data_IF_743165140194
#
_entry.id   IF_743165140194
#
_cell.length_a   1.000
_cell.length_b   1.000
_cell.length_c   1.000
_cell.angle_alpha   90.00
_cell.angle_beta   90.00
_cell.angle_gamma   90.00
#
_symmetry.space_group_name_H-M   'P 1'
#
loop_
_entity.id
_entity.type
_entity.pdbx_description
1 polymer ?
#
# COMPACT_ATOMS: atom_id res chain seq x y z
N UNK A 1 -6.04 21.78 42.71
CA UNK A 1 -5.22 21.54 41.22
C UNK A 1 -3.61 21.72 41.31
N UNK A 2 -2.68 20.78 41.74
CA UNK A 2 -1.40 20.69 42.07
C UNK A 2 -0.45 20.95 40.94
N UNK A 3 0.36 21.77 41.37
CA UNK A 3 1.64 21.98 40.34
C UNK A 3 2.26 21.00 39.02
N UNK A 4 1.86 20.19 39.45
CA UNK A 4 2.37 18.80 38.67
C UNK A 4 1.20 18.79 37.73
N UNK A 5 0.17 19.36 37.64
CA UNK A 5 -0.66 19.35 36.39
C UNK A 5 -0.46 20.06 35.31
N UNK A 6 0.18 21.02 35.50
CA UNK A 6 0.66 22.85 35.08
C UNK A 6 1.87 21.95 33.87
N UNK A 7 2.64 20.68 34.61
CA UNK A 7 3.79 20.15 33.49
C UNK A 7 3.21 19.52 32.64
N UNK A 8 2.86 18.59 32.67
CA UNK A 8 1.94 17.46 31.90
C UNK A 8 1.39 18.11 30.52
N UNK A 9 1.16 19.34 30.46
CA UNK A 9 0.55 19.69 29.06
C UNK A 9 1.81 20.88 28.57
N UNK A 10 3.17 20.15 28.54
CA UNK A 10 4.45 21.10 27.72
C UNK A 10 4.26 20.43 26.61
N UNK A 11 4.39 19.50 26.39
CA UNK A 11 4.42 18.66 25.14
C UNK A 11 3.39 17.60 24.69
N UNK A 12 2.67 18.11 24.07
CA UNK A 12 1.59 16.66 23.27
C UNK A 12 1.61 17.40 22.03
N UNK A 13 1.36 16.28 21.53
CA UNK A 13 0.91 15.54 20.20
C UNK A 13 -0.56 15.68 19.76
N UNK A 14 -1.41 15.84 18.92
CA UNK A 14 -2.67 15.39 18.21
C UNK A 14 -2.91 14.09 17.87
N UNK A 15 -2.52 13.65 17.03
CA UNK A 15 -2.43 12.66 16.69
C UNK A 15 -1.03 11.50 16.74
N UNK A 16 -1.39 10.12 16.75
CA UNK A 16 -0.08 9.36 16.63
C UNK A 16 0.76 9.83 15.34
N UNK A 17 1.78 9.73 15.75
CA UNK A 17 3.29 10.34 14.76
C UNK A 17 3.67 8.86 14.44
N UNK A 18 4.05 8.34 13.33
CA UNK A 18 4.34 6.96 12.44
C UNK A 18 4.77 7.12 11.14
N UNK A 19 5.54 5.98 11.02
CA UNK A 19 6.05 6.49 9.57
C UNK A 19 5.03 6.13 8.94
N UNK A 20 3.56 5.80 9.06
CA UNK A 20 2.82 5.84 8.23
C UNK A 20 1.06 5.91 8.76
N UNK A 21 1.21 6.87 9.39
CA UNK A 21 -0.11 7.86 10.33
C UNK A 21 0.37 9.47 9.24
N UNK A 22 -0.90 9.64 9.17
CA UNK A 22 -1.59 11.33 8.57
C UNK A 22 -1.22 11.88 9.91
N UNK A 23 0.40 12.48 9.87
CA UNK A 23 0.40 13.27 11.40
C UNK A 23 -0.16 14.65 10.85
N UNK A 24 -0.08 15.64 11.47
CA UNK A 24 -0.70 17.13 11.96
C UNK A 24 0.58 17.90 11.21
N UNK A 25 0.69 18.83 10.47
CA UNK A 25 2.16 19.88 10.40
C UNK A 25 2.32 20.40 11.64
N UNK A 26 1.48 20.84 12.09
CA UNK A 26 2.10 21.03 14.05
C UNK A 26 2.45 20.46 14.56
N UNK A 27 1.49 18.98 14.38
CA UNK A 27 2.79 17.98 15.43
C UNK A 27 4.35 17.68 15.14
N UNK A 28 4.39 17.61 13.86
CA UNK A 28 5.97 17.51 12.92
C UNK A 28 6.59 18.18 13.65
N UNK A 29 6.38 19.73 13.66
CA UNK A 29 6.83 20.79 13.80
C UNK A 29 7.61 20.65 14.73
N UNK A 30 6.51 20.74 16.09
CA UNK A 30 6.77 20.39 17.37
C UNK A 30 7.65 19.11 18.07
N UNK A 31 7.36 17.65 17.69
CA UNK A 31 8.39 16.91 17.05
C UNK A 31 9.83 16.71 16.86
N UNK A 32 10.14 17.57 15.85
CA UNK A 32 11.37 17.33 15.16
C UNK A 32 12.09 18.65 16.09
N UNK A 33 11.43 19.57 16.81
CA UNK A 33 12.13 20.85 17.34
C UNK A 33 12.42 20.14 19.25
N UNK A 34 11.59 19.24 19.61
CA UNK A 34 11.61 18.51 20.77
C UNK A 34 13.16 17.72 20.64
N UNK A 35 12.90 16.90 19.38
CA UNK A 35 13.86 15.91 19.21
C UNK A 35 15.46 16.74 18.76
N UNK A 36 15.61 17.90 18.10
CA UNK A 36 16.65 18.65 18.01
C UNK A 36 17.20 19.14 19.44
N UNK A 37 16.50 19.41 20.05
CA UNK A 37 16.51 19.88 21.63
C UNK A 37 17.35 18.97 22.65
N UNK A 38 16.62 17.80 21.97
CA UNK A 38 17.41 16.28 22.89
C UNK A 38 18.24 15.77 22.37
N UNK A 39 18.78 16.52 21.31
CA UNK A 39 19.84 16.04 20.85
C UNK A 39 20.09 14.46 19.70
N UNK A 40 18.74 14.29 19.49
CA UNK A 40 18.39 13.48 19.09
C UNK A 40 17.69 12.96 17.19
N UNK A 41 17.52 14.48 16.67
CA UNK A 41 17.71 14.95 15.44
C UNK A 41 18.61 15.99 14.92
N UNK A 42 18.51 15.45 13.62
CA UNK A 42 19.37 16.23 12.96
C UNK A 42 19.24 17.06 11.77
N UNK A 43 19.07 18.59 12.58
CA UNK A 43 18.00 19.38 11.73
C UNK A 43 19.42 19.73 10.37
N UNK A 44 18.43 19.37 9.27
CA UNK A 44 19.16 19.53 8.25
C UNK A 44 19.47 21.24 7.60
N UNK A 45 20.49 21.48 6.78
CA UNK A 45 21.03 23.14 6.78
C UNK A 45 19.84 24.07 5.82
N UNK A 46 18.85 22.95 5.38
CA UNK A 46 17.10 23.75 5.22
C UNK A 46 16.71 24.28 6.50
N UNK A 47 16.44 24.32 7.53
CA UNK A 47 15.99 23.91 8.79
C UNK A 47 14.85 22.88 9.09
N UNK A 48 13.90 23.36 10.22
CA UNK A 48 12.87 22.48 10.28
C UNK A 48 11.82 22.75 9.58
N UNK A 49 11.39 21.82 8.79
CA UNK A 49 9.91 21.19 8.33
C UNK A 49 8.85 20.87 9.06
N UNK A 50 7.65 21.35 8.40
CA UNK A 50 6.62 21.04 8.29
C UNK A 50 5.90 19.19 8.06
N UNK A 51 6.77 18.95 7.20
CA UNK A 51 6.80 17.36 6.46
C UNK A 51 7.28 16.49 7.32
N UNK A 52 6.69 15.43 7.57
CA UNK A 52 7.36 14.05 8.09
C UNK A 52 8.45 13.65 7.67
N UNK A 53 9.58 13.70 7.75
CA UNK A 53 10.73 12.78 7.22
C UNK A 53 11.46 11.83 8.06
N UNK A 54 12.12 10.83 7.42
CA UNK A 54 13.02 9.80 8.26
C UNK A 54 13.80 10.30 9.14
N UNK A 55 14.64 10.66 9.16
CA UNK A 55 15.13 11.94 10.30
C UNK A 55 14.49 11.84 11.26
N UNK A 56 13.32 12.35 10.97
CA UNK A 56 12.18 12.91 11.94
C UNK A 56 12.24 11.21 13.36
N UNK A 57 11.76 10.38 12.27
CA UNK A 57 11.65 9.06 12.87
C UNK A 57 12.45 8.36 13.41
N UNK A 58 13.68 8.40 12.84
CA UNK A 58 15.24 7.97 13.45
C UNK A 58 15.67 8.85 14.66
N UNK A 59 14.80 9.92 14.50
CA UNK A 59 15.63 10.54 16.03
C UNK A 59 14.33 10.14 17.11
N UNK A 60 13.06 9.61 16.93
CA UNK A 60 12.30 9.00 17.73
C UNK A 60 12.74 7.71 18.43
N UNK A 61 13.36 7.16 17.34
CA UNK A 61 13.33 5.71 17.76
C UNK A 61 15.09 6.03 19.22
N UNK A 62 15.77 6.75 18.44
CA UNK A 62 17.14 6.91 19.35
C UNK A 62 16.43 7.69 20.55
N UNK A 63 15.68 8.47 20.61
CA UNK A 63 15.23 9.19 21.90
C UNK A 63 14.69 7.98 22.86
N UNK A 64 13.51 6.77 22.08
CA UNK A 64 13.23 5.84 23.02
C UNK A 64 14.37 5.40 23.49
N UNK A 65 15.21 4.93 22.91
CA UNK A 65 16.42 3.67 23.20
C UNK A 65 17.37 4.40 24.11
N UNK A 66 17.70 5.45 23.78
CA UNK A 66 18.52 6.37 24.64
C UNK A 66 17.48 6.44 26.78
N UNK A 67 16.24 6.57 26.76
CA UNK A 67 15.55 7.06 27.32
C UNK A 67 14.84 5.12 27.79
N UNK A 68 14.79 4.36 27.22
CA UNK A 68 14.87 2.53 27.92
C UNK A 68 13.20 2.45 27.64
N UNK A 69 12.75 3.08 26.24
CA UNK A 69 10.93 2.84 25.85
C UNK A 69 11.57 2.06 24.92
N UNK A 70 10.21 1.30 24.36
CA UNK A 70 10.05 0.29 23.32
C UNK A 70 10.51 1.38 21.72
N UNK A 71 11.76 0.70 21.22
CA UNK A 71 11.87 1.27 20.33
C UNK A 71 11.61 1.09 18.97
N UNK A 72 10.03 1.64 18.74
CA UNK A 72 8.99 1.46 17.50
C UNK A 72 9.00 2.45 16.46
N UNK A 73 9.31 3.80 17.04
CA UNK A 73 9.60 5.32 16.21
C UNK A 73 8.20 5.38 16.19
N UNK A 74 7.87 5.18 17.14
CA UNK A 74 5.79 5.33 17.35
C UNK A 74 5.92 6.29 18.57
N UNK A 75 5.12 7.68 18.31
CA UNK A 75 4.97 8.44 19.65
C UNK A 75 2.98 8.55 19.44
N UNK A 76 2.52 8.05 20.37
CA UNK A 76 1.29 8.05 20.74
C UNK A 76 0.65 9.47 21.25
N UNK A 77 -0.46 10.31 21.37
CA UNK A 77 -1.18 10.93 22.39
C UNK A 77 -1.46 10.67 23.56
N UNK A 78 -0.58 11.40 24.70
CA UNK A 78 -0.80 10.59 25.98
C UNK A 78 0.10 9.71 26.48
N UNK A 79 1.04 8.96 25.47
CA UNK A 79 1.62 7.95 25.52
C UNK A 79 3.00 8.41 26.32
N UNK A 80 3.90 6.83 26.23
CA UNK A 80 4.98 7.31 27.42
C UNK A 80 6.30 8.39 26.49
N UNK A 81 6.45 7.72 25.07
CA UNK A 81 7.01 8.59 24.46
C UNK A 81 7.04 9.56 24.50
N UNK A 82 5.74 10.85 24.31
CA UNK A 82 5.04 11.83 24.19
C UNK A 82 5.74 12.48 25.90
N UNK A 83 5.04 11.61 26.69
CA UNK A 83 5.24 12.24 28.06
C UNK A 83 6.69 11.98 28.81
N UNK A 84 7.49 11.48 28.10
CA UNK A 84 8.78 11.37 28.04
C UNK A 84 10.12 12.33 27.65
N UNK A 85 9.43 12.97 26.50
CA UNK A 85 9.91 13.94 25.88
C UNK A 85 9.69 15.35 26.67
N UNK A 86 7.93 15.31 27.14
CA UNK A 86 7.84 16.49 27.80
C UNK A 86 8.30 16.67 28.56
N UNK A 87 8.74 15.35 29.85
CA UNK A 87 9.89 15.35 31.54
C UNK A 87 10.90 15.85 30.90
N UNK A 88 11.53 15.24 30.02
CA UNK A 88 13.25 15.93 29.44
C UNK A 88 13.00 17.23 29.23
N UNK A 89 12.25 17.90 28.52
CA UNK A 89 12.41 19.23 27.96
C UNK A 89 12.28 20.22 29.46
N UNK A 90 11.10 19.49 30.07
CA UNK A 90 10.69 20.32 31.44
C UNK A 90 12.41 20.35 32.34
N UNK A 91 12.85 19.50 32.46
CA UNK A 91 14.08 19.28 32.94
C UNK A 91 14.93 20.15 32.56
N UNK A 92 15.17 20.58 31.67
CA UNK A 92 16.02 21.22 30.42
C UNK A 92 15.70 22.70 30.59
N UNK A 93 14.53 23.09 31.05
CA UNK A 93 14.03 24.50 31.22
C UNK A 93 13.81 25.56 29.99
N UNK A 94 12.98 24.25 29.04
CA UNK A 94 12.73 24.46 27.88
C UNK A 94 11.32 24.53 28.01
N UNK A 95 10.77 26.11 27.28
CA UNK A 95 9.81 26.62 27.33
C UNK A 95 9.21 26.58 26.05
N UNK A 96 7.73 26.58 26.00
CA UNK A 96 6.79 25.95 25.06
C UNK A 96 6.91 27.24 23.88
N UNK A 97 7.72 28.53 24.10
CA UNK A 97 7.75 29.82 24.06
C UNK A 97 8.85 29.19 23.18
N UNK A 98 9.92 28.76 23.50
CA UNK A 98 11.36 28.30 22.92
C UNK A 98 11.52 27.82 21.96
N UNK A 99 10.50 26.28 22.01
CA UNK A 99 9.94 25.49 20.91
C UNK A 99 9.71 26.41 19.32
N UNK A 100 8.79 26.78 19.48
CA UNK A 100 8.21 27.54 18.57
C UNK A 100 9.09 28.75 17.85
N UNK A 101 10.00 29.21 18.58
CA UNK A 101 11.45 30.21 18.10
C UNK A 101 12.36 29.63 17.65
N UNK A 102 12.61 28.55 17.88
CA UNK A 102 13.72 27.31 17.31
C UNK A 102 13.05 26.73 15.70
N UNK A 103 11.74 26.38 15.55
CA UNK A 103 10.90 26.18 14.37
C UNK A 103 10.85 27.44 13.20
N UNK A 104 11.47 28.65 13.35
CA UNK A 104 11.50 29.57 12.74
C UNK A 104 13.41 30.89 12.23
N UNK A 105 14.09 30.12 12.14
CA UNK A 105 15.12 30.51 11.25
C UNK A 105 14.77 30.36 9.73
N UNK A 106 13.95 31.33 9.14
CA UNK A 106 13.77 31.77 8.16
C UNK A 106 15.59 31.89 7.58
N UNK A 107 16.08 31.04 6.73
CA UNK A 107 17.77 31.43 6.23
C UNK A 107 17.27 32.98 5.87
N UNK A 108 18.21 33.77 6.97
CA UNK A 108 18.91 34.99 6.32
C UNK A 108 18.90 34.95 5.01
N UNK A 109 18.26 35.21 3.75
CA UNK A 109 18.72 34.70 2.74
C UNK A 109 19.49 36.54 2.28
N UNK A 110 20.60 36.35 2.68
CA UNK A 110 21.73 37.08 2.44
C UNK A 110 20.77 38.09 0.59
N UNK A 111 20.38 39.77 0.87
CA UNK A 111 19.97 40.10 -0.27
C UNK A 111 19.86 39.81 -1.37
N UNK A 112 18.79 39.64 -2.11
CA UNK A 112 18.60 38.69 -3.34
C UNK A 112 18.43 40.08 -4.55
N UNK A 113 19.30 39.77 -5.15
CA UNK A 113 18.87 40.90 -6.28
C UNK A 113 17.64 40.52 -6.67
N UNK A 114 16.91 41.90 -6.64
CA UNK A 114 15.19 41.67 -7.27
C UNK A 114 15.05 41.20 -8.48
N UNK A 115 15.99 41.20 -9.40
CA UNK A 115 15.47 40.44 -10.93
C UNK A 115 15.82 39.12 -10.57
N UNK A 116 16.74 38.65 -10.25
CA UNK A 116 17.26 36.80 -10.11
C UNK A 116 16.70 36.10 -9.37
N UNK A 117 15.80 36.74 -8.02
CA UNK A 117 16.36 35.46 -6.94
C UNK A 117 17.00 34.68 -6.42
N UNK A 118 18.73 35.43 -6.52
CA UNK A 118 20.25 34.16 -5.90
C UNK A 118 20.76 35.55 -5.51
N UNK A 119 21.56 34.72 -4.30
CA UNK A 119 22.61 35.71 -3.65
C UNK A 119 23.76 35.92 -4.72
N UNK A 120 24.45 37.08 -4.67
CA UNK A 120 25.49 37.33 -5.82
C UNK A 120 26.63 36.85 -4.98
N UNK A 121 27.57 35.71 -5.51
CA UNK A 121 28.59 35.29 -5.08
C UNK A 121 29.37 35.24 -6.36
N UNK A 122 30.40 35.75 -6.24
CA UNK A 122 31.69 35.77 -6.93
C UNK A 122 31.92 34.73 -6.84
N UNK A 123 31.76 33.86 -7.52
CA UNK A 123 31.94 32.45 -8.36
C UNK A 123 33.57 32.34 -8.89
N UNK A 124 34.36 32.07 -9.35
CA UNK A 124 34.98 31.45 -10.92
C UNK A 124 34.09 31.15 -11.28
N UNK A 125 34.39 31.00 -12.39
CA UNK A 125 33.32 30.44 -13.67
C UNK A 125 33.75 28.84 -13.55
N UNK A 126 32.73 28.24 -12.51
CA UNK A 126 32.22 26.92 -12.75
C UNK A 126 31.55 26.26 -14.27
N UNK A 127 31.70 25.80 -15.18
CA UNK A 127 30.44 25.37 -15.79
C UNK A 127 29.56 24.97 -15.21
N UNK A 128 28.70 25.22 -15.32
CA UNK A 128 27.48 24.48 -14.42
C UNK A 128 27.34 23.20 -15.16
N UNK A 129 27.22 22.29 -14.15
CA UNK A 129 27.04 20.92 -14.31
C UNK A 129 25.67 20.70 -15.09
N UNK A 130 25.65 19.89 -16.49
CA UNK A 130 24.95 19.58 -17.53
C UNK A 130 23.65 18.71 -16.98
N UNK A 131 22.29 18.82 -17.60
CA UNK A 131 21.08 18.12 -17.16
C UNK A 131 21.81 16.71 -17.07
N UNK A 132 22.65 16.06 -18.21
CA UNK A 132 23.51 15.04 -18.13
C UNK A 132 24.10 14.17 -16.77
N UNK A 133 24.34 15.35 -16.31
CA UNK A 133 25.00 15.28 -14.72
C UNK A 133 24.24 15.17 -13.69
N UNK A 134 23.33 15.70 -13.45
CA UNK A 134 22.19 15.84 -12.63
C UNK A 134 21.35 14.52 -12.68
N UNK A 135 20.91 14.25 -14.01
CA UNK A 135 20.53 12.95 -14.09
C UNK A 135 21.40 11.30 -13.55
N UNK A 136 22.27 11.57 -13.73
CA UNK A 136 23.52 10.96 -13.29
C UNK A 136 23.44 10.90 -11.59
N UNK A 137 23.63 12.02 -10.90
CA UNK A 137 23.67 12.07 -9.74
C UNK A 137 22.10 11.14 -8.93
N UNK A 138 21.04 11.80 -9.77
CA UNK A 138 19.98 11.57 -8.68
C UNK A 138 19.60 9.62 -9.58
N UNK A 139 20.75 9.34 -10.32
CA UNK A 139 20.44 7.84 -10.54
C UNK A 139 21.59 6.70 -9.79
N UNK A 140 22.52 7.64 -8.89
CA UNK A 140 23.70 7.13 -8.23
C UNK A 140 23.01 7.29 -6.33
N UNK A 141 22.33 8.11 -6.21
CA UNK A 141 21.86 8.61 -5.15
C UNK A 141 20.55 7.49 -5.01
N UNK A 142 19.31 6.84 -5.79
CA UNK A 142 18.95 5.68 -5.22
C UNK A 142 19.42 4.54 -4.73
N UNK A 143 19.36 4.79 -3.10
CA UNK A 143 19.76 3.92 -2.33
C UNK A 143 19.34 1.74 -2.76
N UNK A 144 20.24 1.10 -3.17
CA UNK A 144 20.26 -0.02 -3.57
C UNK A 144 19.72 -0.97 -2.62
N UNK A 145 18.49 -0.45 -2.03
CA UNK A 145 17.62 -1.68 -1.12
C UNK A 145 17.18 -2.95 -2.42
N UNK A 146 17.68 -3.98 -2.13
CA UNK A 146 17.35 -5.35 -2.73
C UNK A 146 15.71 -4.82 -2.37
N UNK A 147 15.10 -5.26 -4.10
CA UNK A 147 13.70 -5.70 -3.69
C UNK A 147 13.00 -6.84 -2.76
N UNK A 148 11.69 -6.64 -1.98
CA UNK A 148 11.72 -7.59 -1.49
C UNK A 148 11.65 -9.03 -1.70
N UNK A 149 10.86 -9.01 -3.48
CA UNK A 149 10.76 -10.37 -3.47
C UNK A 149 11.94 -10.89 -4.07
N UNK A 150 12.43 -10.18 -3.73
CA UNK A 150 14.68 -11.10 -4.21
C UNK A 150 14.88 -11.78 -2.09
N UNK A 151 13.94 -11.42 -1.51
CA UNK A 151 14.80 -11.67 0.24
C UNK A 151 14.45 -13.34 -0.06
N UNK A 152 16.00 -13.71 0.57
CA UNK A 152 16.38 -15.45 0.73
C UNK A 152 15.27 -15.74 1.69
N UNK A 153 13.78 -15.29 2.16
CA UNK A 153 13.05 -15.52 3.17
C UNK A 153 11.61 -15.67 2.26
N UNK A 154 11.40 -15.73 0.76
CA UNK A 154 10.67 -16.02 -0.10
C UNK A 154 11.04 -17.47 -0.28
N UNK A 155 9.77 -18.07 0.14
CA UNK A 155 9.96 -20.04 -0.08
C UNK A 155 9.61 -20.05 -1.57
N UNK A 156 10.72 -21.14 -2.31
CA UNK A 156 10.47 -21.81 -3.25
C UNK A 156 9.41 -22.08 -3.78
N UNK A 157 8.44 -21.34 -5.11
CA UNK A 157 6.92 -21.65 -5.92
C UNK A 157 7.32 -23.47 -5.84
N UNK A 158 6.41 -23.79 -5.90
CA UNK A 158 6.35 -25.62 -7.33
C UNK A 158 6.56 -25.07 -8.53
N UNK A 159 7.40 -26.34 -9.16
CA UNK A 159 8.16 -26.34 -10.72
C UNK A 159 6.64 -25.90 -11.46
N UNK A 160 5.67 -26.15 -11.20
CA UNK A 160 4.41 -26.02 -12.27
C UNK A 160 3.62 -24.66 -12.05
N UNK A 161 3.93 -24.05 -10.98
CA UNK A 161 3.83 -22.57 -10.28
C UNK A 161 4.73 -21.37 -11.29
N UNK A 162 6.32 -22.17 -10.50
CA UNK A 162 7.24 -21.31 -11.43
C UNK A 162 6.79 -22.18 -13.36
N UNK A 163 7.12 -22.69 -13.98
CA UNK A 163 6.97 -22.96 -15.40
C UNK A 163 5.71 -21.94 -15.76
N UNK A 164 4.60 -22.06 -15.67
CA UNK A 164 3.14 -21.23 -15.56
C UNK A 164 3.55 -19.51 -15.38
N UNK A 165 4.33 -18.99 -14.44
CA UNK A 165 4.84 -17.87 -14.61
C UNK A 165 5.79 -17.39 -15.69
N UNK A 166 6.82 -18.37 -16.30
CA UNK A 166 7.78 -18.28 -17.26
C UNK A 166 6.65 -17.88 -18.28
N UNK A 167 6.07 -19.05 -18.70
CA UNK A 167 4.91 -19.13 -19.96
C UNK A 167 4.21 -17.49 -20.05
N UNK A 168 3.75 -17.13 -18.82
CA UNK A 168 2.88 -15.75 -18.55
C UNK A 168 4.20 -14.67 -18.82
N UNK A 169 5.61 -14.73 -18.62
CA UNK A 169 6.38 -13.78 -18.63
C UNK A 169 6.45 -13.63 -20.28
N UNK A 170 6.43 -15.01 -20.62
CA UNK A 170 6.89 -14.88 -22.26
C UNK A 170 5.78 -14.38 -23.53
N UNK A 171 4.71 -13.98 -22.51
CA UNK A 171 3.49 -13.75 -23.32
C UNK A 171 3.53 -11.96 -23.05
N UNK A 172 4.17 -11.91 -22.17
CA UNK A 172 3.98 -10.35 -21.64
C UNK A 172 4.92 -9.71 -22.16
N UNK A 173 6.43 -10.28 -22.39
CA UNK A 173 7.66 -9.51 -23.05
C UNK A 173 7.36 -9.33 -24.89
N UNK A 174 6.42 -10.08 -24.90
CA UNK A 174 5.83 -9.94 -26.47
C UNK A 174 5.20 -8.13 -26.74
N UNK A 175 5.21 -7.96 -26.05
CA UNK A 175 4.32 -6.85 -25.84
C UNK A 175 4.68 -5.81 -25.48
N UNK A 176 4.34 -4.63 -25.54
CA UNK A 176 5.54 -3.35 -24.89
C UNK A 176 4.56 -2.52 -23.62
N UNK A 177 3.18 -2.79 -23.50
CA UNK A 177 2.25 -2.63 -22.28
C UNK A 177 2.32 -4.20 -21.17
N UNK A 178 1.89 -3.71 -20.14
CA UNK A 178 1.52 -5.23 -18.95
C UNK A 178 0.10 -5.58 -19.28
N UNK A 179 -0.59 -4.93 -20.11
CA UNK A 179 -1.72 -5.55 -20.35
C UNK A 179 -2.94 -5.90 -19.12
N UNK A 180 -3.61 -7.18 -18.76
CA UNK A 180 -4.50 -7.23 -17.45
C UNK A 180 -3.28 -8.13 -16.31
N UNK A 181 -2.77 -8.06 -16.80
CA UNK A 181 -2.12 -9.13 -15.96
C UNK A 181 -1.60 -8.82 -14.49
N UNK A 182 -0.96 -6.95 -14.16
CA UNK A 182 -1.18 -6.42 -12.86
C UNK A 182 -2.33 -6.74 -12.49
N UNK A 183 -3.83 -7.07 -13.33
CA UNK A 183 -5.25 -6.67 -12.33
C UNK A 183 -5.41 -8.10 -12.03
N UNK A 184 -5.23 -9.19 -12.74
CA UNK A 184 -5.05 -10.45 -12.04
C UNK A 184 -3.95 -10.82 -11.04
N UNK A 185 -2.89 -10.74 -10.83
CA UNK A 185 -2.05 -10.57 -9.65
C UNK A 185 -2.53 -9.20 -8.70
N UNK A 186 -2.71 -8.70 -8.90
CA UNK A 186 -3.43 -7.90 -7.63
C UNK A 186 -4.74 -8.64 -7.40
N UNK A 187 -5.69 -9.43 -7.97
CA UNK A 187 -6.75 -10.49 -7.41
C UNK A 187 -6.68 -11.47 -6.89
N UNK A 188 -5.48 -12.10 -7.33
CA UNK A 188 -4.99 -13.15 -6.30
C UNK A 188 -4.20 -12.40 -4.93
N UNK A 189 -3.79 -11.54 -5.09
CA UNK A 189 -3.39 -10.99 -3.53
C UNK A 189 -4.33 -10.43 -2.52
N UNK A 190 -5.42 -9.91 -3.49
CA UNK A 190 -6.43 -9.45 -2.71
C UNK A 190 -6.71 -10.35 -1.21
N UNK A 191 -7.09 -11.56 -1.39
CA UNK A 191 -7.35 -12.48 -0.16
C UNK A 191 -5.92 -12.74 0.96
N UNK A 192 -4.91 -12.25 0.56
CA UNK A 192 -3.33 -12.63 1.40
C UNK A 192 -3.01 -13.88 1.27
N UNK A 193 -3.45 -14.38 0.10
CA UNK A 193 -3.11 -15.91 0.57
C UNK A 193 -1.28 -15.58 0.42
N UNK A 194 -0.63 -16.40 1.08
CA UNK A 194 0.79 -17.07 1.03
C UNK A 194 1.18 -17.61 -0.25
N UNK A 195 0.55 -18.27 -0.46
CA UNK A 195 0.40 -18.95 -2.14
C UNK A 195 0.81 -18.01 -3.17
N UNK A 196 -0.47 -16.77 -3.34
CA UNK A 196 -0.46 -15.89 -4.14
C UNK A 196 1.09 -14.79 -4.16
N UNK A 197 1.65 -14.67 -2.87
CA UNK A 197 2.50 -13.75 -2.67
C UNK A 197 3.69 -14.41 -3.11
N UNK A 198 4.05 -16.00 -2.54
CA UNK A 198 5.05 -16.30 -3.29
C UNK A 198 5.41 -16.27 -4.89
N UNK A 199 4.12 -16.81 -5.22
CA UNK A 199 3.83 -17.19 -7.34
C UNK A 199 3.92 -15.70 -7.39
N UNK A 200 3.80 -14.49 -7.03
CA UNK A 200 3.53 -13.01 -7.10
C UNK A 200 5.52 -12.84 -6.66
N UNK A 201 6.17 -13.09 -6.34
CA UNK A 201 7.29 -13.04 -6.45
C UNK A 201 8.21 -13.23 -6.95
N UNK A 202 8.40 -14.89 -7.19
CA UNK A 202 8.97 -15.29 -8.31
C UNK A 202 8.75 -14.79 -9.50
N UNK A 203 7.14 -14.23 -9.66
CA UNK A 203 6.75 -13.82 -11.36
C UNK A 203 7.81 -12.71 -11.10
N UNK A 204 8.11 -11.46 -10.20
CA UNK A 204 8.99 -10.24 -10.48
C UNK A 204 10.10 -10.85 -10.18
N UNK A 205 10.71 -11.80 -9.84
CA UNK A 205 12.21 -12.24 -9.69
C UNK A 205 12.24 -12.40 -11.34
N UNK A 206 11.85 -13.67 -11.82
CA UNK A 206 11.70 -13.56 -13.30
C UNK A 206 11.78 -12.27 -14.52
N UNK A 207 11.11 -11.48 -13.90
CA UNK A 207 10.37 -10.44 -14.65
C UNK A 207 12.08 -9.26 -14.56
N UNK A 208 13.06 -9.27 -13.36
CA UNK A 208 13.53 -9.10 -12.69
C UNK A 208 15.07 -8.97 -13.87
N UNK A 209 15.25 -10.83 -13.76
CA UNK A 209 16.32 -11.30 -14.19
C UNK A 209 16.13 -10.86 -16.67
N UNK A 210 15.20 -10.45 -17.10
CA UNK A 210 15.02 -10.70 -18.31
C UNK A 210 14.55 -8.89 -18.69
N UNK A 211 13.81 -7.97 -18.01
CA UNK A 211 13.23 -7.36 -18.14
C UNK A 211 13.37 -6.58 -17.10
N UNK A 212 14.37 -5.99 -16.13
CA UNK A 212 14.64 -5.45 -15.35
C UNK A 212 13.81 -4.02 -14.92
N UNK A 213 13.67 -3.03 -16.25
CA UNK A 213 13.31 -2.09 -16.27
C UNK A 213 11.46 -2.07 -16.40
N UNK A 214 11.26 -3.02 -16.18
CA UNK A 214 9.50 -3.36 -16.58
C UNK A 214 9.04 -3.54 -14.98
N UNK A 215 10.29 -3.82 -13.95
CA UNK A 215 9.57 -4.48 -13.20
C UNK A 215 8.92 -3.38 -12.14
N UNK A 216 9.99 -2.05 -11.71
CA UNK A 216 8.86 -0.88 -10.94
C UNK A 216 7.93 -0.75 -11.64
N UNK A 217 7.38 -0.81 -13.13
CA UNK A 217 6.39 -0.02 -13.48
C UNK A 217 5.39 -1.01 -12.89
N UNK A 218 5.36 -2.33 -12.89
CA UNK A 218 4.26 -3.68 -13.08
C UNK A 218 3.83 -3.53 -11.47
N UNK A 219 4.81 -3.70 -11.16
CA UNK A 219 5.07 -3.69 -9.20
C UNK A 219 3.76 -2.49 -9.04
N UNK A 220 4.10 -1.33 -9.34
CA UNK A 220 3.50 -0.32 -9.14
C UNK A 220 1.88 -0.35 -9.31
N UNK A 221 1.61 -0.88 -10.94
CA UNK A 221 0.49 -1.03 -11.17
C UNK A 221 -0.15 -2.23 -10.57
N UNK A 222 -0.01 -3.20 -10.23
CA UNK A 222 -0.51 -4.24 -9.34
C UNK A 222 -0.58 -3.25 -8.07
N UNK A 223 0.26 -3.34 -7.22
CA UNK A 223 0.07 -2.45 -5.72
C UNK A 223 -0.80 -1.21 -5.70
N UNK A 224 -1.32 -0.81 -6.87
CA UNK A 224 -2.39 0.32 -7.00
C UNK A 224 -3.67 0.02 -7.17
N UNK A 225 -3.88 -1.08 -7.31
CA UNK A 225 -5.02 -1.90 -7.50
C UNK A 225 -5.70 -2.82 -6.44
N UNK A 226 -4.35 -3.07 -5.16
CA UNK A 226 -4.84 -3.69 -4.38
C UNK A 226 -5.84 -3.03 -2.86
N UNK A 227 -6.63 -3.52 -2.38
CA UNK A 227 -7.01 -2.68 -0.67
C UNK A 227 -5.92 -2.09 -0.38
N UNK A 228 -6.36 -1.56 0.76
CA UNK A 228 -5.49 -1.15 1.52
C UNK A 228 -4.84 -1.31 2.90
N UNK A 229 -5.87 -2.28 2.91
CA UNK A 229 -5.26 -3.55 4.41
C UNK A 229 -4.07 -4.23 3.47
N UNK A 230 -4.06 -4.38 2.40
CA UNK A 230 -2.97 -5.42 1.88
C UNK A 230 -2.12 -5.10 1.13
N UNK A 231 -1.88 -3.36 0.76
CA UNK A 231 -0.94 -2.45 0.68
C UNK A 231 0.11 -2.04 1.44
N UNK A 232 -0.71 -2.41 3.13
CA UNK A 232 -0.04 -2.08 4.23
C UNK A 232 1.32 -3.35 4.32
N UNK A 233 0.91 -5.01 4.09
CA UNK A 233 1.51 -5.55 4.23
C UNK A 233 2.68 -5.67 3.41
N UNK A 234 1.96 -5.70 1.79
CA UNK A 234 3.27 -4.73 1.27
C UNK A 234 4.25 -4.13 1.34
N UNK A 235 3.72 -2.86 1.87
CA UNK A 235 4.67 -2.14 2.48
C UNK A 235 5.45 -2.56 3.65
N UNK A 236 5.35 -3.40 4.41
CA UNK A 236 5.90 -4.01 5.61
C UNK A 236 6.86 -4.99 4.81
N UNK A 237 6.50 -5.80 3.82
CA UNK A 237 7.46 -6.76 3.31
C UNK A 237 8.78 -5.90 2.22
N UNK A 238 8.37 -4.49 1.92
CA UNK A 238 9.50 -3.17 1.33
C UNK A 238 10.47 -3.47 2.51
N UNK A 239 9.71 -2.70 3.72
CA UNK A 239 10.39 -2.11 5.03
C UNK A 239 11.27 -3.27 5.47
N UNK A 240 10.65 -4.82 5.54
CA UNK A 240 11.08 -6.21 6.51
C UNK A 240 12.81 -6.57 5.48
N UNK A 241 13.25 -6.17 4.33
CA UNK A 241 14.45 -6.37 3.31
C UNK A 241 15.28 -5.30 3.60
N UNK A 242 15.37 -4.35 4.20
CA UNK A 242 16.13 -2.78 4.42
C UNK A 242 16.82 -3.18 5.77
N UNK A 243 16.43 -4.26 6.81
CA UNK A 243 16.76 -3.90 7.91
C UNK A 243 17.38 -4.46 8.85
N UNK A 244 18.12 -5.78 7.89
CA UNK A 244 18.91 -6.80 9.41
C UNK A 244 20.16 -7.55 8.52
N UNK A 245 20.84 -6.83 7.30
CA UNK A 245 22.20 -7.37 7.12
C UNK A 245 23.23 -6.68 8.09
N UNK A 246 23.48 -6.67 9.61
CA UNK A 246 24.18 -6.76 10.02
C UNK A 246 25.12 -7.28 10.21
N UNK A 247 25.99 -7.98 9.35
CA UNK A 247 27.50 -8.76 9.90
C UNK A 247 27.41 -9.37 10.96
N UNK A 248 27.09 -10.89 10.11
CA UNK A 248 28.11 -11.81 11.20
C UNK A 248 29.33 -12.19 10.60
N UNK A 249 30.52 -12.03 11.10
CA UNK A 249 31.61 -11.84 10.91
C UNK A 249 32.01 -13.53 10.03
N UNK A 250 32.53 -13.89 9.55
CA UNK A 250 33.55 -14.92 8.62
C UNK A 250 34.28 -16.05 10.21
N UNK A 251 33.59 -17.20 10.01
CA UNK A 251 34.75 -18.32 10.16
C UNK A 251 34.13 -19.66 10.34
N UNK A 252 34.28 -20.50 8.95
CA UNK A 252 34.42 -21.71 9.21
C UNK A 252 35.02 -22.98 8.28
N UNK A 253 35.63 -22.64 7.81
CA UNK A 253 36.30 -23.43 6.83
C UNK A 253 36.02 -25.38 6.78
N UNK A 254 36.15 -25.75 5.74
CA UNK A 254 35.07 -27.24 5.09
C UNK A 254 35.72 -28.60 5.91
N UNK A 255 35.02 -29.18 6.34
CA UNK A 255 35.47 -30.32 6.29
C UNK A 255 34.99 -31.52 5.37
N UNK A 256 35.76 -31.72 4.61
CA UNK A 256 35.35 -33.48 3.72
C UNK A 256 34.72 -34.41 4.71
N UNK A 257 33.87 -35.18 3.87
CA UNK A 257 33.38 -36.51 4.06
C UNK A 257 33.14 -37.16 2.56
N UNK A 258 34.04 -38.41 2.65
CA UNK A 258 33.70 -38.74 1.52
C UNK A 258 32.88 -40.12 1.60
N UNK A 259 32.23 -40.41 -0.20
CA UNK A 259 31.91 -41.67 -0.32
C UNK A 259 30.81 -42.92 -0.27
N UNK A 260 29.85 -42.71 -0.62
CA UNK A 260 29.36 -43.78 -0.94
C UNK A 260 29.30 -44.31 -2.49
N UNK A 261 30.10 -44.91 -3.17
CA UNK A 261 29.69 -45.08 -4.76
C UNK A 261 28.65 -46.73 -4.81
N UNK A 262 28.02 -46.52 -5.70
CA UNK A 262 27.70 -47.89 -6.72
C UNK A 262 26.01 -48.14 -6.33
N UNK A 263 25.57 -48.90 -7.73
CA UNK A 263 24.16 -49.64 -7.86
C UNK A 263 23.30 -48.84 -8.37
N UNK A 264 22.59 -48.59 -9.69
CA UNK A 264 22.83 -48.95 -10.72
C UNK A 264 21.96 -48.59 -12.05
N UNK A 265 22.01 -48.99 -13.66
CA UNK A 265 22.11 -48.50 -14.78
C UNK A 265 20.53 -48.94 -14.88
N UNK A 266 20.33 -48.50 -15.85
CA UNK A 266 18.88 -48.36 -16.71
C UNK A 266 17.91 -46.76 -16.62
N UNK A 267 18.19 -46.31 -17.85
CA UNK A 267 18.03 -46.55 -19.20
C UNK A 267 18.05 -45.22 -20.16
N UNK A 268 19.31 -46.07 -21.36
CA UNK A 268 19.10 -44.61 -22.29
C UNK A 268 17.78 -45.10 -23.44
N UNK A 269 16.72 -44.26 -23.33
CA UNK A 269 16.42 -43.88 -24.86
C UNK A 269 15.67 -42.37 -25.06
N UNK A 270 15.92 -41.94 -25.46
CA UNK A 270 14.78 -41.01 -26.25
C UNK A 270 15.94 -39.78 -27.12
N UNK A 271 15.63 -40.49 -27.89
CA UNK A 271 16.25 -39.67 -29.90
C UNK A 271 16.13 -38.22 -29.88
N UNK A 272 17.07 -37.73 -29.76
CA UNK A 272 17.28 -36.36 -30.52
C UNK A 272 17.09 -36.21 -31.74
N UNK A 273 15.51 -36.18 -32.10
CA UNK A 273 14.94 -35.93 -33.49
C UNK A 273 15.80 -34.28 -33.47
N UNK A 274 16.62 -33.56 -34.42
CA UNK A 274 16.76 -32.43 -35.02
C UNK A 274 16.17 -32.01 -35.13
N UNK A 275 15.44 -31.05 -35.04
CA UNK A 275 14.40 -30.26 -36.21
C UNK A 275 14.98 -28.74 -36.51
N UNK A 276 15.10 -29.16 -37.27
CA UNK A 276 15.76 -27.80 -38.51
C UNK A 276 14.89 -26.84 -38.30
N UNK A 277 14.37 -26.23 -37.36
CA UNK A 277 13.42 -24.79 -37.42
C UNK A 277 13.86 -23.96 -38.69
N UNK A 278 13.65 -24.14 -39.85
CA UNK A 278 13.82 -23.37 -40.93
C UNK A 278 12.71 -22.07 -40.45
N UNK A 279 13.98 -20.74 -40.32
CA UNK A 279 13.08 -19.16 -39.89
C UNK A 279 11.91 -19.27 -40.95
N UNK A 280 10.90 -18.99 -40.86
CA UNK A 280 10.22 -18.58 -42.06
C UNK A 280 10.53 -17.26 -41.49
N UNK A 281 10.48 -16.23 -42.57
CA UNK A 281 10.75 -14.70 -42.71
C UNK A 281 9.15 -14.13 -42.05
N UNK A 282 8.95 -13.16 -41.57
CA UNK A 282 7.56 -12.17 -41.20
C UNK A 282 6.87 -12.16 -42.82
N UNK A 283 5.73 -13.19 -43.01
CA UNK A 283 4.64 -13.03 -43.68
C UNK A 283 4.04 -11.83 -43.26
N UNK A 284 4.99 -10.80 -44.12
CA UNK A 284 3.95 -9.56 -43.92
C UNK A 284 2.52 -10.18 -44.40
N UNK A 285 1.19 -10.61 -44.45
CA UNK A 285 0.05 -10.67 -45.17
C UNK A 285 -0.76 -9.55 -43.97
N UNK A 286 -1.39 -8.65 -45.45
CA UNK A 286 -2.55 -7.60 -45.28
C UNK A 286 -3.31 -8.03 -44.49
N UNK A 287 -3.21 -7.20 -43.51
CA UNK A 287 -4.29 -7.73 -42.50
C UNK A 287 -5.49 -7.25 -43.20
N UNK A 288 -6.57 -7.96 -43.55
CA UNK A 288 -7.64 -7.58 -44.19
C UNK A 288 -8.82 -6.58 -43.19
N UNK A 289 -9.32 -5.68 -43.69
CA UNK A 289 -10.63 -4.91 -43.07
C UNK A 289 -11.25 -5.98 -41.77
N UNK A 290 -11.54 -7.07 -42.91
CA UNK A 290 -12.45 -7.98 -41.75
C UNK A 290 -11.75 -8.85 -41.12
N UNK A 291 -10.72 -8.92 -41.54
CA UNK A 291 -9.85 -9.94 -40.34
C UNK A 291 -9.14 -8.48 -38.87
N UNK A 292 -9.12 -7.60 -39.01
CA UNK A 292 -9.11 -6.67 -37.66
C UNK A 292 -10.46 -6.01 -37.55
N UNK A 293 -11.87 -6.36 -37.81
CA UNK A 293 -12.76 -5.82 -37.70
C UNK A 293 -13.00 -7.38 -36.79
N UNK A 294 -12.84 -8.65 -36.65
CA UNK A 294 -13.14 -10.00 -36.10
C UNK A 294 -12.31 -9.83 -34.73
N UNK A 295 -11.01 -9.41 -34.78
CA UNK A 295 -10.32 -9.11 -33.76
C UNK A 295 -10.73 -8.31 -32.58
N UNK A 296 -11.18 -6.99 -33.11
CA UNK A 296 -11.88 -6.11 -32.49
C UNK A 296 -13.51 -6.36 -32.09
N UNK A 297 -14.20 -7.86 -32.55
CA UNK A 297 -15.26 -8.08 -32.17
C UNK A 297 -14.96 -8.53 -30.67
N UNK A 298 -13.87 -9.99 -30.77
CA UNK A 298 -13.32 -10.78 -29.74
C UNK A 298 -13.32 -9.93 -28.77
N UNK A 299 -12.29 -8.84 -29.27
CA UNK A 299 -11.76 -8.31 -27.65
C UNK A 299 -13.12 -7.11 -27.28
N UNK A 300 -14.22 -6.59 -27.96
CA UNK A 300 -15.22 -6.01 -27.57
C UNK A 300 -16.11 -7.67 -26.94
N UNK A 301 -16.22 -8.42 -27.32
CA UNK A 301 -16.94 -10.07 -26.32
C UNK A 301 -16.72 -10.05 -25.06
N UNK A 302 -15.09 -10.00 -25.07
CA UNK A 302 -14.33 -10.31 -23.82
C UNK A 302 -14.79 -9.00 -22.95
N UNK A 303 -14.88 -7.64 -23.03
CA UNK A 303 -14.90 -7.11 -22.23
C UNK A 303 -15.79 -6.92 -22.17
N UNK A 304 -17.16 -7.04 -22.92
CA UNK A 304 -18.73 -6.91 -22.16
C UNK A 304 -18.61 -8.02 -20.87
N UNK A 305 -18.42 -9.61 -21.65
CA UNK A 305 -18.70 -10.69 -20.78
C UNK A 305 -18.13 -10.22 -19.40
N UNK A 306 -16.66 -9.74 -19.31
CA UNK A 306 -16.25 -9.92 -18.18
C UNK A 306 -16.83 -7.98 -17.16
N UNK A 307 -17.21 -7.11 -17.80
CA UNK A 307 -18.27 -6.65 -17.05
C UNK A 307 -19.57 -7.21 -16.83
N UNK A 308 -19.98 -8.04 -17.18
CA UNK A 308 -21.33 -8.53 -17.00
C UNK A 308 -21.11 -9.44 -15.61
N UNK A 309 -20.26 -9.94 -15.82
CA UNK A 309 -19.47 -10.82 -14.37
C UNK A 309 -19.05 -10.03 -13.04
N UNK A 310 -18.46 -9.07 -13.12
CA UNK A 310 -18.42 -8.03 -12.37
C UNK A 310 -19.89 -7.53 -11.83
N UNK A 311 -20.70 -7.38 -12.63
CA UNK A 311 -22.04 -6.96 -12.17
C UNK A 311 -22.58 -7.52 -11.06
N UNK A 312 -23.02 -9.25 -12.43
CA UNK A 312 -23.06 -9.95 -11.20
C UNK A 312 -22.95 -10.64 -10.12
N UNK A 313 -21.51 -10.20 -9.74
CA UNK A 313 -20.76 -10.59 -8.58
C UNK A 313 -20.98 -9.18 -7.60
N UNK A 314 -21.50 -8.18 -7.84
CA UNK A 314 -21.44 -7.11 -7.30
C UNK A 314 -23.22 -7.43 -7.04
N UNK A 315 -24.12 -7.67 -7.62
CA UNK A 315 -25.05 -7.92 -7.51
C UNK A 315 -25.70 -9.11 -6.58
N UNK A 316 -24.73 -10.04 -6.43
CA UNK A 316 -24.87 -11.59 -5.78
C UNK A 316 -24.22 -10.81 -4.17
N UNK A 317 -23.50 -10.04 -3.81
CA UNK A 317 -22.99 -9.54 -2.59
C UNK A 317 -23.53 -8.63 -2.17
N UNK A 318 -24.01 -7.63 -2.51
CA UNK A 318 -25.47 -6.92 -2.32
C UNK A 318 -26.67 -7.69 -1.66
N UNK A 319 -27.36 -8.65 -2.35
CA UNK A 319 -28.21 -9.32 -2.16
C UNK A 319 -27.93 -10.10 -0.68
N UNK A 320 -26.24 -10.63 -0.60
CA UNK A 320 -26.06 -11.50 0.52
C UNK A 320 -25.77 -10.47 2.00
N UNK A 321 -25.61 -8.89 1.59
CA UNK A 321 -25.27 -7.94 2.55
C UNK A 321 -26.75 -7.49 3.41
N UNK A 322 -28.07 -7.49 2.26
CA UNK A 322 -29.20 -6.73 2.29
C UNK A 322 -29.90 -7.90 3.49
N UNK A 323 -29.39 -9.23 3.19
CA UNK A 323 -30.10 -10.64 4.26
C UNK A 323 -29.69 -10.25 5.47
N UNK A 324 -28.04 -9.82 5.34
CA UNK A 324 -27.52 -9.49 6.74
C UNK A 324 -27.97 -8.36 7.84
N UNK A 325 -28.16 -7.41 6.81
CA UNK A 325 -28.98 -6.37 7.24
C UNK A 325 -30.04 -6.52 7.88
N UNK A 326 -31.40 -7.66 7.64
CA UNK A 326 -32.36 -8.06 8.31
C UNK A 326 -31.67 -8.60 8.95
N UNK A 327 -31.04 -9.61 9.37
CA UNK A 327 -30.28 -10.37 10.72
C UNK A 327 -30.06 -9.44 11.59
N UNK A 328 -29.42 -8.68 10.99
CA UNK A 328 -28.68 -7.42 12.20
C UNK A 328 -29.98 -6.89 12.87
N UNK A 329 -30.79 -6.14 12.06
CA UNK A 329 -32.10 -5.70 11.93
C UNK A 329 -32.71 -6.69 13.70
N UNK A 330 -32.81 -7.90 13.00
CA UNK A 330 -34.01 -8.92 14.44
C UNK A 330 -32.74 -9.16 15.24
N UNK A 331 -31.25 -9.10 15.47
CA UNK A 331 -30.64 -8.72 16.45
C UNK A 331 -30.52 -7.88 17.25
N UNK A 332 -30.94 -6.74 16.71
CA UNK A 332 -30.83 -5.11 16.94
C UNK A 332 -32.10 -4.88 18.31
N UNK A 333 -33.13 -5.79 17.61
CA UNK A 333 -34.50 -5.55 18.19
C UNK A 333 -34.80 -6.12 19.18
N UNK A 334 -33.80 -7.87 19.26
CA UNK A 334 -34.24 -8.86 20.37
C UNK A 334 -33.40 -7.83 21.50
N UNK A 335 -32.09 -7.48 21.70
CA UNK A 335 -31.01 -7.10 22.30
C UNK A 335 -32.06 -5.37 22.85
N UNK A 336 -32.34 -4.86 21.98
CA UNK A 336 -33.61 -3.85 23.12
C UNK A 336 -34.59 -4.31 23.79
N UNK A 337 -35.21 -5.31 23.07
CA UNK A 337 -36.61 -6.18 23.96
C UNK A 337 -35.79 -6.61 25.28
N UNK A 338 -34.71 -7.45 25.27
CA UNK A 338 -34.12 -7.83 26.26
C UNK A 338 -33.86 -7.06 27.45
N UNK A 339 -33.73 -5.62 27.17
CA UNK A 339 -33.86 -4.58 27.84
C UNK A 339 -34.89 -4.10 28.47
N UNK A 340 -36.03 -4.91 28.42
CA UNK A 340 -37.61 -4.01 28.92
C UNK A 340 -37.96 -2.95 27.69
N UNK A 341 -37.20 -1.99 27.08
CA UNK A 341 -37.47 -0.87 26.17
C UNK A 341 -38.74 -1.43 24.99
N UNK A 342 -39.70 -0.65 25.26
CA UNK A 342 -40.81 -0.83 24.05
C UNK A 342 -40.37 0.76 23.18
N UNK A 343 -39.38 0.67 22.01
CA UNK A 343 -39.16 1.39 21.29
C UNK A 343 -40.01 1.07 19.98
N UNK A 344 -40.69 2.33 19.53
CA UNK A 344 -41.44 2.48 18.21
C UNK A 344 -40.46 2.28 17.45
N UNK A 345 -40.64 1.66 16.22
CA UNK A 345 -40.24 0.89 15.09
C UNK A 345 -39.57 2.26 14.31
N UNK A 346 -40.38 3.48 14.24
CA UNK A 346 -39.77 4.43 13.51
C UNK A 346 -39.13 5.57 14.10
N UNK A 347 -38.67 5.12 15.49
CA UNK A 347 -37.89 5.81 15.78
C UNK A 347 -36.64 5.87 15.52
N UNK A 348 -35.95 4.48 15.25
CA UNK A 348 -34.72 4.36 15.86
C UNK A 348 -33.72 4.87 14.41
N UNK A 349 -34.12 5.48 13.68
CA UNK A 349 -33.18 5.24 12.00
C UNK A 349 -32.40 7.27 12.63
N UNK A 350 -32.44 7.54 13.27
CA UNK A 350 -31.67 9.02 13.52
C UNK A 350 -31.30 9.10 15.26
N UNK A 351 -31.73 8.32 15.92
CA UNK A 351 -31.79 8.60 17.34
C UNK A 351 -31.08 7.53 18.37
N UNK A 352 -29.61 7.12 17.63
CA UNK A 352 -29.04 6.09 18.72
C UNK A 352 -28.04 6.91 20.35
N UNK A 353 -28.49 8.35 20.02
CA UNK A 353 -27.80 9.12 21.13
C UNK A 353 -28.93 9.41 22.36
N UNK A 354 -30.14 9.13 21.43
CA UNK A 354 -31.36 9.12 22.67
C UNK A 354 -31.49 7.70 23.13
N UNK A 355 -31.48 7.13 22.63
CA UNK A 355 -31.20 5.10 23.40
C UNK A 355 -30.20 5.05 23.91
N UNK A 356 -29.03 5.63 23.63
CA UNK A 356 -27.68 5.68 24.60
C UNK A 356 -27.89 6.23 26.16
N UNK A 357 -28.88 7.55 26.02
CA UNK A 357 -29.40 8.27 27.04
C UNK A 357 -30.23 7.57 28.09
N UNK A 358 -30.70 7.23 26.95
CA UNK A 358 -32.35 6.56 27.89
C UNK A 358 -31.64 4.85 28.29
N UNK A 359 -30.68 4.78 27.76
CA UNK A 359 -30.22 3.20 28.92
C UNK A 359 -29.13 3.68 29.83
N UNK A 360 -28.44 4.44 29.89
CA UNK A 360 -27.92 5.16 30.53
C UNK A 360 -28.86 5.72 31.88
N UNK A 361 -30.14 5.99 31.55
CA UNK A 361 -30.81 6.67 32.52
C UNK A 361 -31.69 5.51 33.29
N UNK A 362 -31.93 4.52 32.55
CA UNK A 362 -32.83 3.46 32.83
C UNK A 362 -31.75 2.60 33.94
N UNK A 363 -30.36 2.35 34.56
CA UNK A 363 -29.64 1.53 35.10
C UNK A 363 -29.32 0.67 34.61
N UNK A 364 -29.60 0.29 32.99
CA UNK A 364 -29.30 -0.77 32.40
C UNK A 364 -27.87 -1.31 32.76
N UNK A 365 -27.68 -2.93 33.19
CA UNK A 365 -26.13 -3.65 33.31
C UNK A 365 -25.72 -3.07 32.30
N UNK A 366 -24.00 -2.86 32.73
CA UNK A 366 -23.23 -2.91 31.52
C UNK A 366 -23.13 -4.16 30.40
N UNK A 367 -23.38 -5.47 31.06
CA UNK A 367 -23.68 -6.13 29.98
C UNK A 367 -24.88 -6.27 28.92
N UNK A 368 -25.77 -5.80 29.76
CA UNK A 368 -26.92 -5.35 28.41
C UNK A 368 -26.30 -4.25 27.46
N UNK A 369 -25.86 -3.52 27.66
CA UNK A 369 -25.31 -2.22 26.52
C UNK A 369 -24.20 -2.96 25.83
N UNK A 370 -23.58 -3.86 26.52
CA UNK A 370 -22.27 -4.08 24.68
C UNK A 370 -23.03 -4.96 23.88
N UNK A 371 -24.07 -5.35 24.46
CA UNK A 371 -24.89 -6.28 23.59
C UNK A 371 -25.67 -5.69 22.61
N UNK A 372 -26.32 -4.45 22.52
CA UNK A 372 -26.80 -3.66 21.75
C UNK A 372 -26.05 -2.64 21.16
N UNK A 373 -24.93 -2.08 21.81
CA UNK A 373 -23.84 -1.42 20.78
C UNK A 373 -23.03 -2.57 19.96
N UNK A 374 -22.64 -3.85 19.99
CA UNK A 374 -22.32 -4.37 19.35
C UNK A 374 -23.17 -4.76 17.94
N UNK A 375 -24.59 -4.52 18.15
CA UNK A 375 -25.32 -5.19 17.22
C UNK A 375 -25.49 -3.49 16.44
N UNK A 376 -25.58 -2.68 17.09
CA UNK A 376 -25.44 -1.65 16.86
C UNK A 376 -24.68 -1.03 15.52
N UNK A 377 -22.78 -1.76 16.29
CA UNK A 377 -21.82 -1.18 14.95
C UNK A 377 -22.36 -2.31 14.08
N UNK A 378 -21.86 -4.01 14.17
CA UNK A 378 -22.90 -4.52 13.28
C UNK A 378 -23.95 -4.21 12.04
N UNK A 379 -24.75 -3.61 12.64
CA UNK A 379 -26.00 -2.96 11.86
C UNK A 379 -25.08 -1.50 10.80
N UNK A 380 -24.74 -0.71 11.84
CA UNK A 380 -23.98 0.48 10.61
C UNK A 380 -23.12 0.19 9.82
N UNK A 381 -22.22 -0.82 10.05
CA UNK A 381 -21.24 -1.34 8.78
C UNK A 381 -21.71 -1.83 7.94
N UNK A 382 -22.42 -2.90 8.31
CA UNK A 382 -23.52 -3.39 6.94
C UNK A 382 -24.37 -2.38 5.89
N UNK A 383 -24.90 -1.38 6.45
CA UNK A 383 -25.84 -0.26 6.01
C UNK A 383 -24.33 0.76 5.56
N UNK A 384 -23.66 1.03 5.33
CA UNK A 384 -22.41 1.18 4.68
C UNK A 384 -21.89 0.51 3.91
N UNK A 385 -21.64 -0.47 3.94
CA UNK A 385 -21.44 -1.16 2.75
C UNK A 385 -22.21 -1.42 1.57
N UNK A 386 -23.70 -1.53 2.42
CA UNK A 386 -24.72 -1.18 1.39
C UNK A 386 -24.64 0.08 0.06
N UNK A 387 -24.75 0.81 0.78
CA UNK A 387 -24.27 2.58 0.35
C UNK A 387 -23.16 2.06 -0.49
N UNK A 388 -22.17 1.57 -0.54
CA UNK A 388 -20.73 1.35 -1.77
C UNK A 388 -21.18 1.03 -2.66
N UNK A 389 -22.11 -0.28 -2.31
CA UNK A 389 -22.40 -0.97 -4.11
C UNK A 389 -22.93 -0.30 -4.69
N UNK A 390 -23.78 0.71 -4.71
CA UNK A 390 -24.06 1.62 -5.91
C UNK A 390 -22.94 2.59 -6.33
N UNK A 391 -22.64 2.86 -5.95
CA UNK A 391 -21.02 3.81 -5.96
C UNK A 391 -19.90 2.74 -7.12
N UNK A 392 -19.81 1.19 -6.72
CA UNK A 392 -19.24 0.23 -7.53
C UNK A 392 -19.80 -0.20 -8.38
N UNK A 393 -21.48 -0.33 -8.44
CA UNK A 393 -21.74 -0.98 -9.58
C UNK A 393 -21.43 0.29 -11.09
N UNK A 394 -21.83 1.87 -11.08
CA UNK A 394 -22.51 2.42 -12.01
C UNK A 394 -21.42 2.80 -13.36
N UNK A 395 -19.96 1.96 -12.53
CA UNK A 395 -18.78 2.23 -13.48
C UNK A 395 -18.86 1.31 -14.70
N UNK A 396 -19.12 -0.23 -13.68
CA UNK A 396 -19.35 -1.53 -14.77
C UNK A 396 -20.42 -1.25 -15.09
N UNK A 397 -21.51 -0.91 -15.38
CA UNK A 397 -22.92 -0.56 -15.98
C UNK A 397 -22.67 -0.03 -17.60
N UNK A 398 -21.51 1.18 -17.20
CA UNK A 398 -21.47 1.83 -18.08
C UNK A 398 -20.18 1.41 -18.95
N UNK A 399 -19.27 0.54 -18.34
CA UNK A 399 -18.53 -0.43 -19.61
C UNK A 399 -19.47 -1.54 -20.18
N UNK A 400 -20.22 -1.99 -19.48
CA UNK A 400 -21.13 -3.08 -20.11
C UNK A 400 -22.04 -2.19 -20.95
N UNK A 401 -22.23 -0.89 -21.24
CA UNK A 401 -23.42 -0.40 -22.20
C UNK A 401 -22.26 -0.06 -23.27
N UNK A 402 -21.05 0.45 -22.92
CA UNK A 402 -20.49 0.70 -23.81
C UNK A 402 -19.57 -0.57 -24.73
N UNK A 403 -19.29 -1.60 -24.26
CA UNK A 403 -18.87 -2.87 -25.29
C UNK A 403 -20.02 -3.31 -25.69
N UNK A 404 -21.22 -3.28 -25.28
CA UNK A 404 -22.55 -3.60 -26.25
C UNK A 404 -22.69 -2.52 -27.45
N UNK A 405 -22.82 -1.31 -27.29
CA UNK A 405 -22.73 -0.41 -28.17
C UNK A 405 -21.61 -0.67 -29.40
N UNK A 406 -20.10 -0.80 -28.99
CA UNK A 406 -18.99 -0.82 -29.57
C UNK A 406 -19.20 -2.38 -30.54
N UNK A 407 -19.75 -3.26 -30.06
CA UNK A 407 -20.24 -4.47 -30.52
C UNK A 407 -21.07 -4.61 -31.69
N UNK A 408 -22.46 -3.39 -31.51
CA UNK A 408 -23.71 -3.14 -32.11
C UNK A 408 -22.91 -2.37 -33.77
N UNK A 409 -21.57 -1.30 -33.12
CA UNK A 409 -21.13 -0.72 -34.45
C UNK A 409 -20.46 -1.58 -34.96
N UNK A 410 -18.95 -2.34 -34.25
CA UNK A 410 -18.50 -3.93 -35.65
C UNK A 410 -19.53 -4.46 -36.26
N UNK A 411 -20.48 -4.79 -36.03
CA UNK A 411 -21.45 -5.69 -36.56
C UNK A 411 -22.04 -4.78 -38.00
N UNK A 412 -22.46 -3.64 -37.61
CA UNK A 412 -23.05 -2.55 -38.52
C UNK A 412 -21.53 -2.40 -39.88
N UNK A 413 -20.43 -1.87 -39.07
CA UNK A 413 -19.34 -1.69 -40.48
C UNK A 413 -19.10 -3.04 -41.06
N UNK A 414 -19.28 -4.52 -39.85
CA UNK A 414 -18.63 -5.29 -41.62
C UNK A 414 -19.85 -5.61 -42.43
N UNK A 415 -21.21 -5.49 -41.80
CA UNK A 415 -22.17 -5.39 -42.77
C UNK A 415 -21.97 -4.89 -44.13
N UNK A 416 -21.41 -3.12 -43.82
CA UNK A 416 -21.23 -2.72 -45.15
C UNK A 416 -19.86 -2.69 -45.87
N UNK A 417 -18.92 -3.85 -45.12
CA UNK A 417 -17.70 -4.46 -46.02
C UNK A 417 -17.88 -5.39 -46.26
N UNK A 418 -19.53 -5.55 -46.51
CA UNK A 418 -19.25 -7.45 -46.86
C UNK A 418 -19.02 -8.51 -46.58
N UNK A 419 -18.36 -8.32 -45.48
CA UNK A 419 -17.98 -9.40 -44.38
C UNK A 419 -19.73 -9.69 -43.58
#
# INVERSE_FOLDING_TARGET
MGMFDQLNNFFSVGNTISQSSNTQPDDVLKTKSALAQTGDYKVPDFGITDIPDMGMIDGLKKFQQKNGLKVDGVMKPGGPTEAKIGETMANQGVTNTDLLATAKPKPKVSKIDPLTGLPEVKMPKLKKPTAKMWEQVAQQQKPKTNPWFISSKIKPVENEAHSANTRTMDGLLQYSKNGSLPALYADSLKNGDEKAVHEYANFMQQLSDRKGERVDGFHQEVVSRLPENVKQVFAQLEMDVGGNETSMGANTEPHLTKRVEDVDQQSENSQGGHVEVKKKGPLEGEITPCSKNASMMEAARHGRDDAEHQIRLIKRNRKRDEKALERAEGDFHMAVAELGLSLATDALTGAWNAILTALVSAGAQALGINKVKQAYTKYGEIRYRLKNYDNNLAPHERDFKMYKNRLADLYRERKELGC
#
